data_IF_056062451972
#
_entry.id   IF_056062451972
#
_cell.length_a   1.000
_cell.length_b   1.000
_cell.length_c   1.000
_cell.angle_alpha   90.00
_cell.angle_beta   90.00
_cell.angle_gamma   90.00
#
_symmetry.space_group_name_H-M   'P 1'
#
loop_
_entity.id
_entity.type
_entity.pdbx_description
1 polymer ?
#
# COMPACT_ATOMS: atom_id res chain seq x y z
N UNK A 1 11.94 -15.41 -44.00
CA UNK A 1 12.78 -16.09 -42.63
C UNK A 1 14.46 -15.65 -42.74
N UNK A 2 14.69 -14.58 -41.81
CA UNK A 2 16.15 -14.35 -41.83
C UNK A 2 16.32 -15.14 -40.74
N UNK A 3 17.44 -15.46 -40.70
CA UNK A 3 18.32 -16.41 -40.09
C UNK A 3 19.64 -15.69 -39.52
N UNK A 4 19.12 -15.51 -37.86
CA UNK A 4 20.68 -15.01 -37.32
C UNK A 4 21.17 -15.95 -37.50
N UNK A 5 22.77 -15.77 -37.60
CA UNK A 5 23.37 -16.74 -37.13
C UNK A 5 24.53 -15.63 -36.31
N UNK A 6 24.59 -16.04 -35.04
CA UNK A 6 25.55 -15.57 -33.72
C UNK A 6 26.77 -16.37 -33.99
N UNK A 7 27.72 -15.57 -34.36
CA UNK A 7 29.25 -15.70 -34.03
C UNK A 7 29.45 -15.63 -32.91
N UNK A 8 30.26 -15.99 -31.54
CA UNK A 8 30.71 -16.23 -30.80
C UNK A 8 32.49 -15.85 -30.99
N UNK A 9 33.00 -14.69 -30.94
CA UNK A 9 34.34 -14.49 -30.56
C UNK A 9 35.53 -15.13 -31.95
N UNK A 10 35.53 -14.86 -32.79
CA UNK A 10 37.00 -14.85 -33.22
C UNK A 10 37.29 -13.69 -34.65
N UNK A 11 37.27 -11.93 -34.53
CA UNK A 11 37.18 -11.28 -35.61
C UNK A 11 38.73 -11.52 -36.11
N UNK A 12 39.11 -12.10 -37.36
CA UNK A 12 40.48 -12.21 -38.35
C UNK A 12 39.26 -11.59 -39.30
N UNK A 13 39.00 -10.30 -39.68
CA UNK A 13 38.43 -9.86 -40.75
C UNK A 13 39.79 -9.48 -42.04
N UNK A 14 40.17 -10.49 -42.62
CA UNK A 14 40.96 -9.95 -43.76
C UNK A 14 40.55 -9.84 -44.82
N UNK A 15 40.75 -8.54 -45.09
CA UNK A 15 40.32 -7.81 -46.25
C UNK A 15 41.27 -7.84 -47.39
N UNK A 16 41.72 -8.54 -47.93
CA UNK A 16 42.43 -8.65 -49.43
C UNK A 16 43.59 -8.38 -49.26
N UNK A 17 44.13 -10.29 -49.82
CA UNK A 17 45.53 -9.97 -50.21
C UNK A 17 45.76 -10.42 -51.82
N UNK A 18 45.60 -9.47 -52.61
CA UNK A 18 45.61 -9.50 -53.77
C UNK A 18 47.41 -9.27 -54.29
N UNK A 19 47.44 -10.50 -54.91
CA UNK A 19 49.12 -10.87 -55.57
C UNK A 19 48.71 -10.32 -57.01
N UNK A 20 49.46 -9.76 -57.47
CA UNK A 20 49.93 -9.28 -59.04
C UNK A 20 51.37 -8.51 -59.25
N UNK A 21 52.05 -9.91 -60.08
CA UNK A 21 52.80 -9.72 -60.46
C UNK A 21 53.75 -8.58 -61.37
N UNK A 22 55.11 -8.06 -60.97
CA UNK A 22 55.65 -6.75 -61.18
C UNK A 22 55.81 -6.47 -62.65
N UNK A 23 55.38 -5.86 -63.31
CA UNK A 23 56.19 -4.93 -63.95
C UNK A 23 56.01 -3.48 -64.73
N UNK A 24 56.43 -2.46 -63.98
CA UNK A 24 56.81 -0.91 -64.61
C UNK A 24 55.74 -0.13 -64.10
N UNK A 25 56.63 1.22 -63.93
CA UNK A 25 56.11 2.64 -63.78
C UNK A 25 55.78 3.38 -62.87
N UNK A 26 56.46 4.26 -62.10
CA UNK A 26 56.77 5.25 -60.95
C UNK A 26 55.38 6.23 -61.03
N UNK A 27 54.87 6.16 -60.61
CA UNK A 27 53.47 6.33 -59.55
C UNK A 27 52.34 5.68 -58.68
N UNK A 28 53.23 5.07 -57.89
CA UNK A 28 52.59 4.08 -57.17
C UNK A 28 52.81 4.53 -55.62
N UNK A 29 53.50 5.47 -55.28
CA UNK A 29 53.88 6.03 -53.61
C UNK A 29 51.99 6.41 -53.69
N UNK A 30 51.39 5.84 -53.97
CA UNK A 30 50.10 5.43 -53.40
C UNK A 30 50.36 5.37 -51.97
N UNK A 31 50.12 6.10 -50.59
CA UNK A 31 50.33 6.27 -49.19
C UNK A 31 49.91 4.97 -49.25
N UNK A 32 50.82 4.26 -48.14
CA UNK A 32 50.43 2.82 -47.69
C UNK A 32 49.36 3.19 -46.39
N UNK A 33 48.59 2.15 -46.65
CA UNK A 33 47.13 2.66 -45.55
C UNK A 33 48.21 2.21 -44.14
N UNK A 34 47.45 3.12 -43.45
CA UNK A 34 47.69 3.22 -41.89
C UNK A 34 46.88 2.14 -41.31
N UNK A 35 47.85 1.04 -40.25
CA UNK A 35 47.94 -0.17 -39.79
C UNK A 35 47.23 0.53 -38.08
N UNK A 36 45.75 0.57 -37.77
CA UNK A 36 45.32 0.84 -36.52
C UNK A 36 44.40 -0.27 -35.78
N UNK A 37 44.52 0.18 -34.65
CA UNK A 37 43.92 -0.83 -33.47
C UNK A 37 43.00 0.11 -32.76
N UNK A 38 41.84 -0.38 -33.01
CA UNK A 38 40.68 0.37 -32.18
C UNK A 38 40.36 -0.80 -30.84
N UNK A 39 40.43 0.09 -30.04
CA UNK A 39 40.34 -0.92 -28.97
C UNK A 39 38.44 -0.47 -27.67
N UNK A 40 37.94 -1.38 -28.34
CA UNK A 40 35.98 -1.25 -28.13
C UNK A 40 35.56 -2.04 -26.81
N UNK A 41 35.31 -1.48 -25.44
CA UNK A 41 35.27 -2.40 -24.32
C UNK A 41 36.41 -3.55 -24.50
N UNK A 42 36.01 -4.53 -24.55
CA UNK A 42 37.06 -5.68 -24.69
C UNK A 42 37.67 -6.45 -25.66
N UNK A 43 36.82 -5.59 -27.49
CA UNK A 43 37.00 -5.92 -28.02
C UNK A 43 38.39 -4.93 -29.06
N UNK A 44 39.19 -5.47 -29.64
CA UNK A 44 40.42 -5.71 -30.20
C UNK A 44 40.28 -5.71 -31.22
N UNK A 45 40.29 -4.82 -32.77
CA UNK A 45 40.09 -4.77 -34.03
C UNK A 45 41.06 -3.79 -34.83
N UNK A 46 41.68 -4.48 -36.12
CA UNK A 46 43.23 -4.11 -36.32
C UNK A 46 42.22 -3.54 -37.68
N UNK A 47 42.23 -2.41 -38.37
CA UNK A 47 41.77 -1.72 -39.60
C UNK A 47 42.90 -1.73 -39.85
N UNK A 48 43.09 -1.42 -41.65
CA UNK A 48 43.60 -0.79 -42.77
C UNK A 48 42.78 0.47 -43.19
N UNK A 49 43.57 1.81 -42.81
CA UNK A 49 42.79 3.15 -43.68
C UNK A 49 43.51 4.14 -44.48
N UNK A 50 43.43 4.78 -44.98
CA UNK A 50 43.53 6.19 -45.50
C UNK A 50 43.12 7.05 -45.04
N UNK A 51 42.08 7.35 -44.51
CA UNK A 51 41.82 8.32 -43.86
C UNK A 51 42.82 8.89 -42.62
N UNK A 52 42.35 10.46 -43.06
CA UNK A 52 43.83 11.22 -42.15
C UNK A 52 43.83 11.54 -40.78
N UNK A 53 42.39 11.51 -40.74
CA UNK A 53 41.79 12.19 -39.05
C UNK A 53 41.18 11.06 -38.59
N UNK A 54 41.04 10.42 -37.19
CA UNK A 54 40.44 9.81 -36.25
C UNK A 54 38.69 10.14 -36.82
N UNK A 55 38.20 11.09 -36.21
CA UNK A 55 36.90 11.05 -36.47
C UNK A 55 36.75 10.95 -38.48
N UNK A 56 36.97 11.18 -39.32
CA UNK A 56 36.82 10.95 -40.18
C UNK A 56 37.08 9.02 -40.69
N UNK A 57 37.78 8.46 -39.77
CA UNK A 57 37.91 6.63 -39.71
C UNK A 57 36.42 6.57 -38.87
N UNK A 58 36.24 6.64 -37.97
CA UNK A 58 35.34 6.35 -37.24
C UNK A 58 33.83 6.74 -38.15
N UNK A 59 33.62 7.79 -38.55
CA UNK A 59 32.45 8.37 -39.71
C UNK A 59 32.60 7.50 -40.85
N UNK A 60 33.56 6.81 -41.31
CA UNK A 60 34.14 5.64 -42.54
C UNK A 60 33.45 4.36 -41.75
N UNK A 61 33.69 4.37 -40.92
CA UNK A 61 33.89 2.83 -40.40
C UNK A 61 32.58 2.32 -39.68
N UNK A 62 31.12 3.90 -39.86
CA UNK A 62 29.96 3.32 -39.01
C UNK A 62 30.18 3.16 -37.42
N UNK A 63 31.36 3.90 -36.82
CA UNK A 63 31.55 3.49 -35.15
C UNK A 63 31.26 4.93 -34.72
N UNK A 64 29.98 4.88 -34.41
CA UNK A 64 29.13 6.21 -33.69
C UNK A 64 29.52 6.14 -32.42
N UNK A 65 29.86 7.20 -31.64
CA UNK A 65 30.34 7.61 -30.26
C UNK A 65 29.00 8.20 -29.70
N UNK A 66 28.74 8.00 -27.91
CA UNK A 66 27.90 8.48 -27.57
C UNK A 66 28.66 10.05 -27.22
N UNK A 67 27.40 11.13 -27.12
CA UNK A 67 28.31 12.47 -26.11
C UNK A 67 29.07 12.16 -24.99
N UNK A 68 28.68 10.75 -24.22
CA UNK A 68 29.74 10.54 -22.66
C UNK A 68 30.40 9.35 -22.91
N UNK A 69 30.64 8.70 -24.17
CA UNK A 69 31.75 7.84 -24.55
C UNK A 69 33.21 8.48 -24.03
N UNK A 70 34.30 8.30 -23.80
CA UNK A 70 35.79 8.77 -23.62
C UNK A 70 36.49 8.09 -24.87
N UNK A 71 37.24 8.90 -25.90
CA UNK A 71 37.89 8.10 -26.55
C UNK A 71 39.85 8.84 -26.61
N UNK A 72 40.38 8.03 -26.58
CA UNK A 72 41.93 8.46 -26.92
C UNK A 72 42.68 7.59 -28.02
N UNK A 73 43.20 8.25 -28.61
CA UNK A 73 43.39 9.85 -28.71
C UNK A 73 42.04 10.43 -28.89
N UNK A 74 42.50 12.28 -28.64
CA UNK A 74 40.83 13.12 -29.60
C UNK A 74 41.03 12.72 -30.67
N UNK A 75 39.66 13.20 -31.15
CA UNK A 75 39.45 12.75 -32.56
C UNK A 75 39.50 13.50 -33.82
N UNK A 76 40.27 14.55 -33.23
CA UNK A 76 40.97 15.71 -34.45
C UNK A 76 42.45 15.00 -34.42
N UNK A 77 43.09 13.82 -33.77
CA UNK A 77 44.33 12.95 -34.14
C UNK A 77 44.16 12.28 -35.42
N UNK A 78 45.92 12.96 -35.94
CA UNK A 78 46.45 12.69 -37.46
C UNK A 78 46.66 10.78 -36.85
N UNK A 79 46.09 10.10 -37.77
CA UNK A 79 46.26 8.54 -37.99
C UNK A 79 48.00 8.11 -38.35
N UNK A 80 48.17 7.46 -37.69
CA UNK A 80 49.45 6.68 -37.92
C UNK A 80 49.82 4.92 -37.73
N UNK A 81 50.88 4.51 -38.65
CA UNK A 81 50.70 3.28 -38.69
C UNK A 81 51.43 2.90 -36.90
N UNK A 82 50.58 1.61 -36.59
CA UNK A 82 50.94 0.83 -35.18
C UNK A 82 49.37 1.82 -34.41
N UNK A 83 48.93 2.82 -34.83
CA UNK A 83 48.38 3.79 -33.62
C UNK A 83 47.04 3.04 -32.79
N UNK A 84 47.34 3.05 -31.55
CA UNK A 84 45.88 2.03 -30.52
C UNK A 84 45.28 3.39 -30.26
N UNK A 85 43.62 3.31 -30.75
CA UNK A 85 42.27 3.98 -30.36
C UNK A 85 41.70 3.20 -29.29
N UNK A 86 41.49 4.01 -28.18
CA UNK A 86 40.87 3.05 -27.08
C UNK A 86 39.53 4.16 -26.78
N UNK A 87 38.32 3.04 -27.05
CA UNK A 87 36.72 4.23 -26.66
C UNK A 87 36.62 3.24 -25.12
N UNK A 88 36.71 3.90 -24.49
CA UNK A 88 35.77 4.00 -22.93
C UNK A 88 34.10 4.44 -23.21
N UNK A 89 33.09 3.00 -23.47
CA UNK A 89 31.85 3.32 -23.54
C UNK A 89 31.36 3.74 -22.17
N UNK A 90 29.90 4.66 -22.51
CA UNK A 90 29.55 5.43 -21.29
C UNK A 90 28.41 4.11 -21.22
N UNK A 91 28.97 3.42 -19.45
CA UNK A 91 28.31 2.28 -18.83
C UNK A 91 28.39 2.11 -17.53
N UNK A 92 28.32 2.81 -16.51
CA UNK A 92 28.84 3.29 -14.78
C UNK A 92 27.96 2.30 -14.83
N UNK A 93 27.66 1.40 -13.51
CA UNK A 93 27.47 0.65 -12.76
C UNK A 93 26.60 1.54 -11.35
N UNK A 94 25.81 1.28 -10.89
CA UNK A 94 24.78 1.69 -10.14
C UNK A 94 24.59 0.72 -8.95
N UNK A 95 24.44 0.58 -7.92
CA UNK A 95 23.45 0.10 -6.88
C UNK A 95 22.62 0.89 -6.48
N UNK A 96 20.66 0.12 -6.68
CA UNK A 96 19.90 1.07 -6.64
C UNK A 96 19.10 -0.33 -4.97
N UNK A 97 19.03 0.19 -4.34
CA UNK A 97 18.50 0.01 -2.63
C UNK A 97 16.86 1.23 -2.46
N UNK A 98 16.03 -0.33 -2.53
CA UNK A 98 14.98 0.27 -2.46
C UNK A 98 14.27 -0.50 -1.69
N UNK A 99 14.03 0.20 -0.18
CA UNK A 99 13.60 -0.12 0.63
C UNK A 99 14.08 -1.30 1.54
N UNK A 100 15.25 -0.90 1.11
CA UNK A 100 16.52 -1.86 2.22
C UNK A 100 16.98 -3.12 1.18
N UNK A 101 16.38 -3.43 -0.23
CA UNK A 101 16.13 -4.58 -1.26
C UNK A 101 17.45 -3.73 -2.20
N UNK A 102 18.94 -4.58 -2.60
CA UNK A 102 19.36 -3.87 -3.61
C UNK A 102 19.59 -4.52 -4.54
N UNK A 103 19.71 -4.03 -5.74
CA UNK A 103 19.68 -4.56 -7.17
C UNK A 103 21.20 -3.53 -7.90
N UNK A 104 22.28 -4.28 -8.45
CA UNK A 104 23.06 -3.67 -9.06
C UNK A 104 23.34 -3.61 -10.24
N UNK A 105 23.02 -2.46 -11.13
CA UNK A 105 22.57 -2.61 -12.50
C UNK A 105 23.61 -2.03 -13.43
N UNK A 106 24.32 -2.02 -14.93
CA UNK A 106 24.58 -0.98 -15.53
C UNK A 106 23.69 -0.44 -16.71
N UNK A 107 23.98 0.87 -16.46
CA UNK A 107 23.34 1.86 -17.02
C UNK A 107 23.69 2.45 -18.26
N UNK A 108 23.14 3.02 -19.55
CA UNK A 108 23.30 3.90 -20.48
C UNK A 108 23.10 5.65 -19.89
N UNK A 109 22.42 5.75 -19.26
CA UNK A 109 21.60 7.08 -19.23
C UNK A 109 22.56 7.84 -17.86
N UNK A 110 22.55 9.17 -18.68
CA UNK A 110 23.32 10.32 -17.81
C UNK A 110 22.72 10.62 -16.22
N UNK A 111 21.83 10.85 -16.49
CA UNK A 111 21.27 11.42 -14.96
C UNK A 111 20.02 10.68 -14.09
N UNK A 112 20.42 10.65 -12.58
CA UNK A 112 19.66 10.34 -11.95
C UNK A 112 18.23 9.82 -12.24
N UNK A 113 17.43 11.15 -12.81
CA UNK A 113 16.39 10.66 -12.92
C UNK A 113 15.93 9.89 -14.40
N UNK A 114 16.33 9.91 -15.33
CA UNK A 114 16.60 9.28 -15.92
C UNK A 114 16.61 7.84 -15.80
N UNK A 115 17.42 7.52 -15.01
CA UNK A 115 17.51 5.99 -14.73
C UNK A 115 16.25 5.49 -13.86
N UNK A 116 15.83 6.41 -12.96
CA UNK A 116 14.70 5.89 -12.00
C UNK A 116 13.58 5.68 -13.03
N UNK A 117 13.43 7.09 -14.14
CA UNK A 117 12.16 6.57 -15.30
C UNK A 117 12.85 4.97 -15.84
N UNK A 118 13.60 5.14 -16.41
CA UNK A 118 13.70 3.75 -17.07
C UNK A 118 13.87 2.35 -16.14
N UNK A 119 13.70 2.64 -14.89
CA UNK A 119 13.82 1.27 -13.70
C UNK A 119 12.36 1.31 -13.25
N UNK A 120 11.34 2.26 -14.01
CA UNK A 120 10.19 2.75 -13.80
C UNK A 120 9.49 2.48 -12.12
N UNK A 121 10.56 3.29 -11.31
CA UNK A 121 10.67 3.74 -10.18
C UNK A 121 10.45 5.39 -10.14
N UNK A 122 8.81 5.62 -9.56
CA UNK A 122 8.39 6.82 -9.55
C UNK A 122 8.34 7.12 -8.15
N UNK A 123 9.12 8.53 -7.50
CA UNK A 123 8.38 9.07 -6.49
C UNK A 123 8.02 9.64 -6.20
N UNK A 124 7.07 9.70 -5.08
CA UNK A 124 5.76 10.51 -4.20
C UNK A 124 6.65 11.60 -3.21
N UNK A 125 5.83 12.31 -3.25
CA UNK A 125 5.98 13.94 -2.01
C UNK A 125 7.37 12.98 -0.88
N UNK A 126 6.60 12.40 -0.34
CA UNK A 126 6.66 11.69 0.82
C UNK A 126 8.32 10.75 0.83
N UNK A 127 8.55 10.11 -0.07
CA UNK A 127 9.51 9.49 -0.17
C UNK A 127 10.75 9.87 -0.74
N UNK A 128 11.99 9.56 0.21
CA UNK A 128 13.44 9.97 0.60
C UNK A 128 14.25 8.96 -0.38
N UNK A 129 14.87 9.86 -1.01
CA UNK A 129 16.36 9.05 -1.81
C UNK A 129 17.15 10.23 -1.46
N UNK A 130 18.83 9.01 -1.35
CA UNK A 130 20.44 10.15 -0.87
C UNK A 130 20.41 10.81 -1.72
N UNK A 131 20.81 10.96 -3.05
CA UNK A 131 20.92 11.45 -4.03
C UNK A 131 19.74 12.36 -5.05
N UNK A 132 20.28 13.25 -5.70
CA UNK A 132 19.45 14.39 -6.79
C UNK A 132 18.81 13.70 -7.21
N UNK A 133 17.95 14.15 -8.32
CA UNK A 133 17.52 13.85 -9.51
C UNK A 133 18.35 14.24 -10.76
N UNK A 134 19.01 15.40 -10.17
CA UNK A 134 19.35 16.02 -11.93
C UNK A 134 20.67 15.59 -11.56
N UNK A 135 21.66 14.73 -10.62
CA UNK A 135 23.17 14.27 -10.32
C UNK A 135 23.07 13.58 -11.58
N UNK A 136 24.52 13.60 -11.66
CA UNK A 136 24.71 12.63 -12.93
C UNK A 136 25.66 11.38 -12.48
N UNK A 137 25.36 10.71 -13.03
CA UNK A 137 25.40 8.92 -12.52
C UNK A 137 26.86 8.98 -13.07
N UNK A 138 27.51 8.36 -11.27
CA UNK A 138 29.06 7.58 -11.48
C UNK A 138 29.19 6.46 -11.57
N UNK A 139 29.74 5.81 -12.23
CA UNK A 139 30.63 4.18 -11.49
C UNK A 139 30.82 4.15 -10.13
N UNK A 140 29.68 3.07 -9.82
CA UNK A 140 29.68 2.57 -8.31
C UNK A 140 28.86 3.51 -7.63
N UNK A 141 27.96 4.43 -7.78
CA UNK A 141 26.98 5.25 -7.55
C UNK A 141 25.92 3.95 -6.60
N UNK A 142 25.83 4.83 -5.27
CA UNK A 142 24.71 3.88 -4.57
C UNK A 142 23.63 5.12 -4.50
N UNK A 143 22.40 4.37 -4.75
CA UNK A 143 21.32 5.32 -5.08
C UNK A 143 20.05 4.29 -3.91
N UNK A 144 19.93 4.77 -3.05
CA UNK A 144 19.00 4.82 -1.71
C UNK A 144 17.77 5.27 -1.96
N UNK A 145 17.01 4.48 -2.13
CA UNK A 145 15.09 4.83 -2.32
C UNK A 145 14.78 4.21 -1.08
N UNK A 146 13.83 5.01 -0.08
CA UNK A 146 13.26 5.03 1.27
C UNK A 146 11.56 5.57 0.63
N UNK A 147 10.70 4.61 0.57
CA UNK A 147 9.33 4.76 -0.07
C UNK A 147 8.33 4.00 1.86
N UNK A 148 7.29 4.59 1.34
CA UNK A 148 5.95 4.21 2.51
C UNK A 148 5.52 3.00 1.79
N UNK A 149 5.17 1.87 2.35
CA UNK A 149 4.35 0.93 2.12
C UNK A 149 3.35 0.48 3.53
N UNK A 150 2.38 -0.03 3.00
CA UNK A 150 1.78 -0.78 4.12
C UNK A 150 1.40 -2.28 4.00
N UNK A 151 0.93 -3.35 5.11
CA UNK A 151 1.04 -4.18 5.03
C UNK A 151 -0.09 -4.55 6.08
N UNK A 152 -0.23 -6.44 5.51
CA UNK A 152 -1.58 -6.50 7.09
C UNK A 152 -0.92 -7.77 7.66
N UNK A 153 -1.19 -7.91 9.28
CA UNK A 153 -0.75 -8.47 9.99
C UNK A 153 -2.36 -8.83 10.87
N UNK A 154 -2.20 -10.38 11.03
CA UNK A 154 -2.98 -11.13 11.46
C UNK A 154 -2.67 -11.59 12.37
N UNK A 155 -3.39 -11.50 13.86
CA UNK A 155 -2.85 -11.58 14.89
C UNK A 155 -3.94 -12.05 15.94
N UNK A 156 -4.06 -13.93 16.36
CA UNK A 156 -4.99 -14.65 17.02
C UNK A 156 -4.39 -14.67 18.81
N UNK A 157 -5.13 -14.03 19.67
CA UNK A 157 -4.88 -14.14 20.72
C UNK A 157 -6.22 -14.81 21.77
N UNK A 158 -5.75 -15.02 22.83
CA UNK A 158 -7.00 -15.87 23.59
C UNK A 158 -8.08 -14.52 24.34
N UNK A 159 -9.03 -15.56 24.16
CA UNK A 159 -10.12 -14.19 25.06
C UNK A 159 -10.37 -15.61 26.67
N UNK A 160 -10.29 -14.68 27.53
CA UNK A 160 -10.67 -15.34 28.66
C UNK A 160 -12.10 -15.59 28.85
N UNK A 161 -12.56 -16.73 29.72
CA UNK A 161 -13.56 -17.20 30.28
C UNK A 161 -14.37 -16.58 31.49
N UNK A 162 -15.41 -15.76 32.04
CA UNK A 162 -16.05 -15.94 33.33
C UNK A 162 -15.82 -16.99 33.57
N UNK A 163 -16.29 -16.99 35.07
CA UNK A 163 -16.84 -17.96 36.21
C UNK A 163 -17.86 -17.37 36.60
N UNK A 164 -19.28 -18.01 35.88
CA UNK A 164 -20.64 -18.33 36.50
C UNK A 164 -20.88 -19.23 37.86
N UNK A 165 -21.62 -18.33 39.04
CA UNK A 165 -21.63 -19.12 39.99
C UNK A 165 -22.98 -19.57 39.98
N UNK A 166 -23.72 -20.33 40.13
CA UNK A 166 -25.62 -20.74 40.33
C UNK A 166 -25.58 -21.26 41.24
N UNK A 167 -26.87 -20.82 42.44
CA UNK A 167 -26.97 -21.72 43.20
C UNK A 167 -28.05 -22.60 43.53
N UNK A 168 -28.03 -24.09 43.56
CA UNK A 168 -28.93 -24.87 43.79
C UNK A 168 -29.23 -25.71 44.83
N UNK A 169 -30.15 -26.09 45.42
CA UNK A 169 -30.90 -27.16 46.37
C UNK A 169 -30.42 -28.14 45.92
N UNK A 170 -30.21 -28.76 45.03
CA UNK A 170 -29.47 -30.17 45.42
C UNK A 170 -28.34 -30.57 45.89
N UNK A 171 -27.50 -29.79 46.34
CA UNK A 171 -26.72 -30.07 47.11
C UNK A 171 -26.43 -28.92 48.45
N UNK A 172 -26.32 -29.93 49.57
CA UNK A 172 -25.75 -28.93 50.98
C UNK A 172 -25.35 -27.54 50.99
N UNK A 173 -25.88 -26.61 51.77
CA UNK A 173 -25.53 -25.33 52.34
C UNK A 173 -23.92 -25.26 52.11
N UNK A 174 -23.11 -24.59 51.85
CA UNK A 174 -21.63 -24.64 51.68
C UNK A 174 -20.64 -25.61 50.56
N UNK A 175 -21.56 -26.47 50.22
CA UNK A 175 -20.89 -27.51 49.08
C UNK A 175 -20.70 -26.94 47.91
N UNK A 176 -19.76 -26.65 46.90
CA UNK A 176 -19.90 -26.14 45.53
C UNK A 176 -19.51 -27.01 45.13
N UNK A 177 -19.97 -27.56 43.58
CA UNK A 177 -19.19 -28.37 42.57
C UNK A 177 -19.22 -27.33 41.01
N UNK A 178 -17.76 -27.95 40.68
CA UNK A 178 -17.65 -27.85 39.39
C UNK A 178 -18.11 -28.31 38.21
N UNK A 179 -19.09 -27.37 37.32
CA UNK A 179 -20.32 -28.60 35.98
C UNK A 179 -19.59 -27.99 34.80
N UNK A 180 -18.30 -26.97 34.35
CA UNK A 180 -18.42 -26.84 33.20
C UNK A 180 -16.94 -26.28 34.11
N UNK A 181 -15.52 -26.51 33.17
CA UNK A 181 -14.45 -25.83 33.61
C UNK A 181 -14.05 -24.66 32.84
N UNK A 182 -14.65 -24.31 32.09
CA UNK A 182 -14.70 -23.09 30.53
C UNK A 182 -13.79 -23.46 29.72
N UNK A 183 -13.87 -22.74 28.88
CA UNK A 183 -12.60 -23.09 27.88
C UNK A 183 -12.84 -21.03 27.45
N UNK A 184 -11.35 -20.95 27.53
CA UNK A 184 -10.76 -19.85 26.40
C UNK A 184 -11.65 -19.41 24.92
N UNK A 185 -12.01 -18.29 24.91
CA UNK A 185 -12.34 -18.04 23.35
C UNK A 185 -11.28 -17.31 22.60
N UNK A 186 -11.36 -17.20 21.48
CA UNK A 186 -10.40 -16.55 20.92
C UNK A 186 -10.76 -15.27 19.78
N UNK A 187 -9.57 -14.38 19.77
CA UNK A 187 -10.02 -13.24 19.01
C UNK A 187 -9.14 -13.29 18.13
N UNK A 188 -9.08 -12.90 16.76
CA UNK A 188 -8.83 -12.37 15.48
C UNK A 188 -8.26 -10.67 15.74
N UNK A 189 -7.26 -10.20 15.32
CA UNK A 189 -7.05 -8.60 14.97
C UNK A 189 -6.37 -8.62 13.93
N UNK A 190 -6.80 -7.82 12.71
CA UNK A 190 -6.13 -6.96 11.74
C UNK A 190 -5.66 -6.00 12.40
N UNK A 191 -4.61 -6.25 11.71
CA UNK A 191 -3.30 -5.00 12.29
C UNK A 191 -2.97 -4.56 10.95
N UNK A 192 -3.02 -3.10 10.56
CA UNK A 192 -2.08 -2.38 9.58
C UNK A 192 -0.32 -2.22 10.03
N UNK A 193 0.10 -2.35 9.32
CA UNK A 193 1.70 -2.02 9.44
C UNK A 193 2.13 -1.40 8.50
N UNK A 194 2.37 -0.01 9.10
CA UNK A 194 3.46 1.16 7.66
C UNK A 194 4.43 1.06 7.82
N UNK A 195 5.18 0.63 6.71
CA UNK A 195 6.99 0.72 6.52
C UNK A 195 7.48 2.13 5.90
N UNK A 196 8.40 2.61 6.48
CA UNK A 196 9.19 3.14 5.69
C UNK A 196 10.28 2.64 5.38
N UNK A 197 10.98 2.40 4.27
CA UNK A 197 12.62 1.88 4.23
C UNK A 197 12.89 0.91 4.35
N UNK A 198 11.37 -0.01 4.56
CA UNK A 198 11.29 -1.63 4.78
C UNK A 198 11.19 -1.86 6.20
N UNK A 199 11.70 -0.70 7.21
CA UNK A 199 11.33 -0.68 8.61
C UNK A 199 9.82 -0.42 9.16
N UNK A 200 9.15 -0.88 10.39
CA UNK A 200 8.08 -0.90 10.75
C UNK A 200 7.92 0.36 12.04
N UNK A 201 6.78 1.75 10.85
CA UNK A 201 7.11 2.86 11.20
C UNK A 201 6.03 3.00 12.57
N UNK A 202 4.48 2.09 12.23
CA UNK A 202 3.45 2.01 12.55
C UNK A 202 2.36 0.95 12.41
N UNK A 203 2.11 0.32 13.67
CA UNK A 203 1.08 -0.73 13.65
C UNK A 203 -0.44 -0.27 13.99
N UNK A 204 -1.37 -0.27 13.35
CA UNK A 204 -2.85 0.25 13.35
C UNK A 204 -3.89 -0.94 13.52
N UNK A 205 -4.36 -1.21 14.83
CA UNK A 205 -5.56 -2.21 14.62
C UNK A 205 -6.23 -1.22 13.78
N UNK A 206 -6.98 -1.95 13.25
CA UNK A 206 -8.11 -1.83 11.75
C UNK A 206 -9.17 -2.32 12.11
N UNK A 207 -9.14 -3.92 12.80
CA UNK A 207 -10.49 -4.68 13.77
C UNK A 207 -10.04 -5.87 14.56
N UNK A 208 -11.01 -5.83 15.21
CA UNK A 208 -10.72 -7.08 16.11
C UNK A 208 -12.36 -7.78 16.07
N UNK A 209 -11.79 -9.59 15.97
CA UNK A 209 -13.39 -9.72 15.65
C UNK A 209 -12.94 -11.24 16.79
N UNK A 210 -14.55 -11.71 17.74
CA UNK A 210 -14.26 -12.75 18.06
C UNK A 210 -14.73 -14.41 17.47
N UNK A 211 -13.74 -14.98 17.10
CA UNK A 211 -13.55 -15.96 16.53
C UNK A 211 -13.87 -17.28 16.81
N UNK A 212 -13.89 -17.47 18.02
CA UNK A 212 -14.38 -18.47 18.88
C UNK A 212 -15.10 -18.17 19.86
N UNK A 213 -16.10 -17.97 20.81
CA UNK A 213 -16.66 -17.51 22.24
C UNK A 213 -16.24 -18.66 23.12
N UNK A 214 -15.99 -17.62 23.90
CA UNK A 214 -15.11 -18.27 25.47
C UNK A 214 -16.79 -19.15 26.09
N UNK A 215 -16.48 -20.17 26.68
CA UNK A 215 -17.31 -21.18 27.47
C UNK A 215 -16.65 -20.46 28.43
N UNK A 216 -17.94 -19.89 29.72
CA UNK A 216 -17.58 -20.01 31.34
C UNK A 216 -17.50 -21.28 32.02
N UNK A 217 -16.36 -20.87 33.26
CA UNK A 217 -16.48 -22.00 34.00
C UNK A 217 -17.89 -21.91 35.12
N UNK A 218 -18.70 -23.29 35.29
CA UNK A 218 -19.97 -23.11 35.77
C UNK A 218 -19.49 -23.73 37.51
N UNK A 219 -19.77 -22.98 38.10
CA UNK A 219 -19.83 -23.55 39.63
C UNK A 219 -21.03 -23.53 40.25
N UNK A 220 -21.61 -24.74 40.51
CA UNK A 220 -22.83 -24.88 41.17
C UNK A 220 -22.66 -24.76 42.56
N UNK A 221 -23.19 -23.80 43.24
CA UNK A 221 -23.48 -23.72 44.89
C UNK A 221 -24.30 -24.22 45.90
N UNK A 222 -24.12 -25.40 46.63
CA UNK A 222 -25.33 -25.66 47.16
C UNK A 222 -25.87 -24.44 48.61
N UNK A 223 -27.40 -24.82 49.03
CA UNK A 223 -28.45 -23.64 49.84
C UNK A 223 -29.40 -24.70 50.16
N UNK A 224 -29.32 -25.75 50.10
CA UNK A 224 -30.18 -27.08 50.59
C UNK A 224 -29.45 -27.21 52.08
N UNK A 225 -30.42 -26.53 52.87
CA UNK A 225 -30.11 -26.47 54.60
C UNK A 225 -31.38 -27.68 54.50
N UNK A 226 -30.76 -28.80 55.61
CA UNK A 226 -31.44 -29.99 55.96
C UNK A 226 -31.98 -29.32 57.02
N UNK A 227 -33.23 -29.87 57.34
CA UNK A 227 -34.28 -29.56 59.00
C UNK A 227 -33.38 -29.70 59.77
N UNK A 228 -33.05 -29.04 60.56
CA UNK A 228 -32.61 -29.59 61.83
C UNK A 228 -33.69 -30.27 62.79
N UNK A 229 -33.87 -31.47 63.04
CA UNK A 229 -35.08 -32.14 63.76
C UNK A 229 -34.95 -31.53 65.28
N UNK A 230 -35.41 -30.30 65.61
CA UNK A 230 -35.54 -30.35 66.86
C UNK A 230 -36.81 -31.01 67.53
N UNK A 231 -36.93 -32.13 68.18
CA UNK A 231 -37.99 -32.73 69.02
C UNK A 231 -38.65 -31.89 69.93
N UNK A 232 -40.23 -31.97 69.04
CA UNK A 232 -40.88 -31.31 69.92
C UNK A 232 -41.55 -31.81 71.27
N UNK A 233 -41.64 -30.93 72.11
CA UNK A 233 -42.75 -31.05 73.31
C UNK A 233 -43.66 -31.73 73.41
N UNK A 234 -44.14 -32.87 73.59
CA UNK A 234 -45.58 -33.31 73.41
C UNK A 234 -46.79 -32.28 73.92
N UNK A 235 -47.57 -31.76 73.32
CA UNK A 235 -48.82 -30.84 73.75
C UNK A 235 -50.18 -31.36 72.91
N UNK A 236 -51.69 -31.08 73.64
CA UNK A 236 -52.53 -31.62 72.90
C UNK A 236 -53.79 -30.75 72.05
N UNK A 237 -54.42 -31.24 71.38
CA UNK A 237 -55.30 -30.75 70.31
C UNK A 237 -56.42 -29.37 70.73
N UNK A 238 -56.32 -28.56 69.66
CA UNK A 238 -57.54 -28.17 69.58
C UNK A 238 -57.60 -27.57 67.74
N UNK A 239 -59.37 -27.89 67.47
CA UNK A 239 -59.16 -27.43 66.06
C UNK A 239 -59.60 -26.21 65.80
N UNK A 240 -59.48 -25.29 64.97
CA UNK A 240 -60.43 -24.01 65.01
C UNK A 240 -59.52 -23.43 63.49
N UNK A 241 -60.35 -23.59 62.43
CA UNK A 241 -60.67 -23.17 61.35
C UNK A 241 -60.30 -21.07 60.53
N UNK A 242 -59.73 -21.22 59.81
CA UNK A 242 -59.54 -19.75 59.07
C UNK A 242 -59.23 -20.28 57.42
N UNK A 243 -59.50 -19.54 56.43
CA UNK A 243 -58.96 -19.36 55.67
C UNK A 243 -57.92 -19.28 54.29
N UNK A 244 -57.95 -19.92 53.40
CA UNK A 244 -56.16 -19.36 52.47
C UNK A 244 -56.11 -18.07 52.37
N UNK A 245 -54.50 -17.91 52.44
CA UNK A 245 -54.03 -16.75 51.80
C UNK A 245 -54.18 -16.44 50.60
N UNK A 246 -54.58 -15.79 49.40
CA UNK A 246 -53.66 -15.68 47.74
C UNK A 246 -52.72 -15.31 47.84
N UNK A 247 -51.60 -15.96 47.16
CA UNK A 247 -50.40 -15.04 46.96
C UNK A 247 -49.94 -14.42 45.99
N UNK A 248 -50.09 -13.35 46.21
CA UNK A 248 -49.13 -12.43 45.48
C UNK A 248 -47.68 -12.35 44.90
N UNK A 249 -47.73 -12.00 43.81
CA UNK A 249 -45.97 -12.47 43.40
C UNK A 249 -45.41 -11.12 43.78
N UNK A 250 -44.31 -11.37 44.82
CA UNK A 250 -43.42 -10.21 44.97
C UNK A 250 -42.60 -9.78 43.55
N UNK A 251 -42.60 -8.59 43.48
CA UNK A 251 -41.56 -7.93 42.70
C UNK A 251 -40.85 -8.20 42.38
N UNK A 252 -40.01 -8.74 41.30
CA UNK A 252 -38.52 -9.08 40.47
C UNK A 252 -37.88 -7.48 40.56
N UNK A 253 -37.05 -7.28 40.97
CA UNK A 253 -35.85 -6.56 40.82
C UNK A 253 -34.98 -7.00 39.38
N UNK A 254 -35.29 -6.17 38.38
CA UNK A 254 -34.91 -6.28 37.29
C UNK A 254 -33.48 -5.24 36.95
N UNK A 255 -32.53 -5.23 37.06
CA UNK A 255 -31.13 -4.24 36.98
C UNK A 255 -31.68 -4.20 35.59
N UNK A 256 -31.87 -2.28 35.30
CA UNK A 256 -32.35 -1.68 34.59
C UNK A 256 -31.08 -2.17 33.40
N UNK A 257 -31.40 -2.58 32.35
CA UNK A 257 -30.09 -2.23 30.99
C UNK A 257 -30.20 -0.72 30.89
N UNK A 258 -28.66 -0.74 31.22
CA UNK A 258 -28.34 0.72 30.60
C UNK A 258 -28.08 1.22 29.57
N UNK A 259 -29.66 1.61 29.04
CA UNK A 259 -29.73 2.01 27.43
C UNK A 259 -28.60 2.93 27.11
N UNK A 260 -27.31 1.99 26.43
CA UNK A 260 -26.56 3.00 26.14
C UNK A 260 -26.93 3.37 25.12
N UNK A 261 -27.36 4.67 25.40
CA UNK A 261 -28.02 5.84 23.93
C UNK A 261 -27.00 5.67 22.92
N UNK A 262 -26.87 5.22 21.52
CA UNK A 262 -26.33 5.55 20.51
C UNK A 262 -26.03 7.08 20.51
N UNK A 263 -24.47 7.41 20.01
CA UNK A 263 -24.24 9.12 20.09
C UNK A 263 -25.17 9.69 18.55
N UNK A 264 -25.27 11.05 18.68
CA UNK A 264 -26.24 11.25 17.44
C UNK A 264 -25.26 12.58 16.93
N UNK A 265 -25.59 12.96 15.51
CA UNK A 265 -25.38 13.95 14.79
C UNK A 265 -26.52 14.48 14.21
N UNK A 266 -26.55 16.11 14.52
CA UNK A 266 -27.91 16.77 13.79
C UNK A 266 -27.45 17.47 12.71
N UNK A 267 -28.59 16.54 11.22
CA UNK A 267 -28.14 17.28 10.54
C UNK A 267 -29.97 17.74 10.07
N UNK A 268 -29.85 19.00 9.29
CA UNK A 268 -31.73 19.33 8.81
C UNK A 268 -32.47 19.16 9.75
N UNK A 269 -31.91 19.56 11.37
CA UNK A 269 -32.71 19.27 12.77
C UNK A 269 -33.49 17.93 12.68
N UNK A 270 -33.23 16.85 11.88
CA UNK A 270 -32.59 15.36 12.20
C UNK A 270 -31.89 15.02 12.84
N UNK A 271 -32.01 14.09 14.28
CA UNK A 271 -30.69 13.25 14.76
C UNK A 271 -31.02 12.25 14.18
N UNK A 272 -29.65 11.80 13.46
CA UNK A 272 -28.87 10.29 13.12
C UNK A 272 -27.82 9.95 14.07
N UNK A 273 -28.06 8.50 14.17
CA UNK A 273 -27.00 7.76 15.17
C UNK A 273 -26.28 7.59 13.98
N UNK A 274 -24.41 7.34 14.85
CA UNK A 274 -23.65 7.12 14.14
C UNK A 274 -22.90 5.90 15.19
N UNK A 275 -21.93 5.17 14.77
CA UNK A 275 -21.32 3.97 14.53
C UNK A 275 -19.81 4.52 15.38
N UNK A 276 -19.32 5.32 14.26
CA UNK A 276 -17.67 5.65 14.11
C UNK A 276 -17.48 7.29 13.91
N UNK A 277 -16.90 8.14 14.92
CA UNK A 277 -16.39 9.35 14.12
C UNK A 277 -14.95 9.03 13.77
N UNK A 278 -14.72 9.85 12.65
CA UNK A 278 -13.35 9.69 12.57
C UNK A 278 -12.91 11.92 12.11
N UNK A 279 -12.00 11.79 12.06
CA UNK A 279 -11.43 13.15 11.55
C UNK A 279 -10.22 13.08 10.48
N UNK A 280 -11.18 13.28 9.43
CA UNK A 280 -10.57 13.08 8.33
C UNK A 280 -9.80 14.68 7.34
N UNK A 281 -9.12 14.67 6.42
CA UNK A 281 -8.23 15.85 5.52
C UNK A 281 -9.59 15.61 4.83
N UNK A 282 -9.89 17.02 4.19
CA UNK A 282 -11.01 16.70 3.56
C UNK A 282 -10.64 17.80 2.55
N UNK A 283 -10.66 17.10 1.21
CA UNK A 283 -10.26 17.71 -0.03
C UNK A 283 -11.49 18.03 -1.21
N UNK A 284 -12.01 18.57 -2.60
CA UNK A 284 -13.02 18.77 -3.01
C UNK A 284 -12.76 18.57 -4.59
N UNK A 285 -13.51 18.18 -5.17
CA UNK A 285 -13.09 17.42 -6.63
C UNK A 285 -14.91 18.03 -7.73
N UNK A 286 -14.07 18.55 -8.45
CA UNK A 286 -15.89 18.58 -9.31
C UNK A 286 -15.70 17.58 -10.99
N UNK A 287 -16.29 17.08 -11.35
CA UNK A 287 -15.88 16.98 -13.05
C UNK A 287 -15.97 17.81 -14.04
N UNK A 288 -15.35 18.13 -14.92
CA UNK A 288 -15.40 19.00 -16.12
C UNK A 288 -15.93 17.89 -17.33
N UNK A 289 -16.98 19.06 -17.83
CA UNK A 289 -17.44 18.18 -19.64
C UNK A 289 -16.07 17.91 -20.64
N UNK A 290 -16.44 16.30 -20.81
CA UNK A 290 -15.03 16.21 -21.54
C UNK A 290 -13.82 15.16 -20.85
N UNK A 291 -14.03 15.13 -19.59
CA UNK A 291 -13.58 14.12 -18.84
C UNK A 291 -13.52 12.77 -19.22
N UNK A 292 -12.28 11.90 -19.35
CA UNK A 292 -12.47 10.46 -19.93
C UNK A 292 -13.52 9.35 -18.70
N UNK A 293 -13.91 10.03 -17.62
CA UNK A 293 -14.83 9.07 -16.48
C UNK A 293 -16.08 10.28 -16.29
N UNK A 294 -16.54 11.21 -17.09
CA UNK A 294 -17.23 11.97 -17.20
C UNK A 294 -18.45 11.15 -16.85
N UNK A 295 -19.37 11.59 -15.22
CA UNK A 295 -20.32 10.57 -14.32
C UNK A 295 -20.38 9.12 -13.95
N UNK A 296 -19.38 8.58 -14.12
CA UNK A 296 -19.16 7.29 -13.54
C UNK A 296 -18.25 7.45 -12.08
N UNK A 297 -18.98 7.02 -11.39
CA UNK A 297 -17.88 6.46 -10.27
C UNK A 297 -17.76 5.07 -9.79
N UNK A 298 -16.55 4.90 -8.85
CA UNK A 298 -16.39 3.57 -8.81
C UNK A 298 -17.34 2.34 -8.60
N UNK A 299 -18.21 2.91 -7.87
CA UNK A 299 -19.35 2.36 -7.60
C UNK A 299 -20.42 1.98 -8.23
N UNK A 300 -20.16 2.61 -10.05
CA UNK A 300 -21.37 2.63 -10.92
C UNK A 300 -22.14 3.71 -10.72
N UNK A 301 -22.36 4.30 -9.86
CA UNK A 301 -23.31 5.43 -9.33
C UNK A 301 -23.45 6.85 -10.29
N UNK A 302 -24.28 7.34 -10.60
CA UNK A 302 -23.92 8.74 -11.03
C UNK A 302 -23.04 9.74 -10.18
N UNK A 303 -22.54 10.76 -10.49
CA UNK A 303 -22.19 12.01 -9.34
C UNK A 303 -23.40 12.91 -9.12
N UNK A 304 -23.16 12.92 -7.90
CA UNK A 304 -24.11 14.18 -7.36
C UNK A 304 -23.65 14.78 -5.74
N UNK A 305 -24.45 15.75 -5.55
CA UNK A 305 -23.63 16.51 -4.44
C UNK A 305 -24.30 15.12 -2.98
N UNK A 306 -23.20 14.99 -2.51
CA UNK A 306 -23.29 13.67 -1.54
C UNK A 306 -22.33 12.79 -1.89
N UNK A 307 -22.25 12.36 -2.72
CA UNK A 307 -20.86 11.42 -3.44
C UNK A 307 -19.24 11.75 -2.85
N UNK A 308 -18.84 10.99 -2.44
CA UNK A 308 -17.11 11.38 -1.68
C UNK A 308 -16.48 10.02 -2.26
N UNK A 309 -15.67 10.23 -2.44
CA UNK A 309 -13.92 9.38 -2.86
C UNK A 309 -13.73 9.03 -1.29
N UNK A 310 -13.59 7.85 -1.23
CA UNK A 310 -12.52 7.37 0.77
C UNK A 310 -11.88 6.76 -0.20
N UNK A 311 -10.62 6.29 0.70
CA UNK A 311 -10.11 5.10 0.61
C UNK A 311 -11.07 3.32 1.16
N UNK A 312 -11.24 2.38 0.31
CA UNK A 312 -11.90 1.54 0.89
C UNK A 312 -11.69 0.62 2.09
N UNK A 313 -10.51 0.62 2.22
CA UNK A 313 -10.13 -0.16 3.10
C UNK A 313 -10.40 0.50 4.68
N UNK A 314 -10.55 1.81 4.52
CA UNK A 314 -10.74 2.48 6.11
C UNK A 314 -12.64 2.41 5.97
N UNK A 315 -13.40 3.14 4.89
CA UNK A 315 -14.70 2.96 4.49
C UNK A 315 -15.40 2.24 3.26
N UNK A 316 -15.70 0.95 3.53
CA UNK A 316 -16.41 0.54 2.62
C UNK A 316 -17.09 1.80 1.16
N UNK A 317 -17.00 1.11 -0.09
CA UNK A 317 -18.18 1.73 -0.63
C UNK A 317 -19.35 1.09 -0.52
N UNK A 318 -20.31 2.45 -1.14
CA UNK A 318 -21.58 1.90 -0.46
C UNK A 318 -22.08 2.67 1.24
N UNK A 319 -21.05 2.51 2.01
CA UNK A 319 -20.84 3.13 3.33
C UNK A 319 -21.85 4.59 3.31
N UNK A 320 -23.22 4.68 3.94
CA UNK A 320 -23.86 6.07 4.48
C UNK A 320 -23.24 6.62 5.71
N UNK A 321 -22.36 8.12 5.22
CA UNK A 321 -21.81 8.94 6.37
C UNK A 321 -22.64 10.27 6.63
N UNK A 322 -21.77 10.93 7.74
CA UNK A 322 -22.43 12.30 7.51
C UNK A 322 -21.27 13.23 7.31
N UNK A 323 -20.49 14.17 7.00
CA UNK A 323 -19.11 15.10 6.65
C UNK A 323 -19.97 16.56 7.05
N UNK A 324 -19.39 16.98 8.50
CA UNK A 324 -19.15 18.18 9.26
C UNK A 324 -19.26 19.15 7.92
N UNK A 325 -20.02 20.19 8.18
CA UNK A 325 -20.75 21.09 7.31
C UNK A 325 -20.59 21.17 5.52
N UNK A 326 -20.81 19.61 5.19
CA UNK A 326 -21.29 19.01 4.05
C UNK A 326 -22.19 18.45 4.22
N UNK A 327 -22.73 17.56 5.01
CA UNK A 327 -23.80 16.61 4.93
C UNK A 327 -23.58 15.11 5.00
N UNK A 328 -24.76 14.61 4.72
CA UNK A 328 -25.16 13.38 4.49
C UNK A 328 -24.52 12.80 3.36
N UNK A 329 -24.28 11.88 3.13
CA UNK A 329 -22.94 11.24 2.04
C UNK A 329 -22.91 9.92 2.06
N UNK A 330 -22.38 9.29 0.69
CA UNK A 330 -22.79 8.27 0.29
C UNK A 330 -20.67 8.05 0.00
N UNK A 331 -19.97 6.80 0.38
CA UNK A 331 -18.84 6.84 -0.05
C UNK A 331 -18.96 5.81 -1.48
N UNK A 332 -18.77 6.43 -2.54
CA UNK A 332 -19.35 5.55 -3.91
C UNK A 332 -18.03 6.01 -5.13
N UNK A 333 -17.19 6.52 -4.13
CA UNK A 333 -16.00 6.79 -5.98
C UNK A 333 -14.78 6.27 -4.76
N UNK A 334 -13.64 5.89 -5.52
CA UNK A 334 -12.21 5.88 -5.33
C UNK A 334 -11.45 6.90 -6.27
N UNK A 335 -10.60 7.71 -5.15
CA UNK A 335 -9.82 8.43 -6.13
C UNK A 335 -8.27 7.80 -6.08
N UNK A 336 -7.42 7.60 -7.18
CA UNK A 336 -6.13 7.20 -7.33
C UNK A 336 -5.11 7.71 -5.81
N UNK A 337 -5.30 8.97 -5.34
CA UNK A 337 -4.57 9.83 -4.53
C UNK A 337 -5.41 9.73 -3.18
N UNK A 338 -6.29 9.02 -3.15
CA UNK A 338 -7.01 9.26 -1.48
C UNK A 338 -6.87 7.87 -0.90
N UNK A 339 -5.37 8.19 0.40
CA UNK A 339 -5.12 7.31 0.93
C UNK A 339 -5.23 7.27 2.48
N UNK A 340 -5.50 6.35 3.18
CA UNK A 340 -5.70 6.54 4.49
C UNK A 340 -6.66 7.34 5.23
N UNK A 341 -6.55 8.57 5.36
CA UNK A 341 -7.14 9.84 6.25
C UNK A 341 -7.92 10.56 5.96
N UNK A 342 -7.66 10.89 4.20
CA UNK A 342 -8.19 11.54 3.01
C UNK A 342 -9.97 11.53 3.01
N UNK A 343 -10.18 12.44 2.23
CA UNK A 343 -11.72 12.26 2.05
C UNK A 343 -12.24 13.30 0.75
N UNK A 344 -12.14 12.88 -0.39
CA UNK A 344 -13.04 13.88 -1.56
C UNK A 344 -13.96 13.81 -1.54
N UNK A 345 -14.42 14.97 -1.61
CA UNK A 345 -16.17 15.66 -1.17
C UNK A 345 -16.73 16.08 -3.01
N UNK A 346 -17.04 15.50 -3.13
CA UNK A 346 -17.83 16.52 -4.59
C UNK A 346 -18.67 17.22 -4.90
N UNK A 347 -18.10 18.16 -5.85
CA UNK A 347 -19.17 19.92 -5.55
C UNK A 347 -19.44 19.62 -7.16
N UNK A 348 -20.78 20.28 -6.98
CA UNK A 348 -21.06 20.60 -8.70
C UNK A 348 -20.00 21.38 -9.89
N UNK A 349 -19.63 22.58 -9.04
CA UNK A 349 -18.70 23.56 -9.72
C UNK A 349 -17.27 23.26 -9.14
N UNK A 350 -16.33 24.27 -10.15
CA UNK A 350 -14.98 23.94 -9.64
C UNK A 350 -14.79 25.83 -8.96
N UNK A 351 -15.89 26.27 -8.83
CA UNK A 351 -15.67 27.37 -7.92
C UNK A 351 -16.06 27.06 -6.36
N UNK A 352 -16.84 26.21 -6.25
CA UNK A 352 -17.34 25.40 -4.97
C UNK A 352 -16.00 24.73 -4.37
N UNK A 353 -15.72 24.00 -5.24
CA UNK A 353 -14.22 23.38 -5.04
C UNK A 353 -13.16 24.12 -4.45
N UNK A 354 -13.01 25.40 -5.44
CA UNK A 354 -12.00 26.44 -4.98
C UNK A 354 -11.96 27.19 -3.21
N UNK A 355 -13.54 27.31 -3.64
CA UNK A 355 -14.19 27.78 -2.22
C UNK A 355 -13.90 26.79 -1.06
N UNK A 356 -14.20 25.59 -0.99
CA UNK A 356 -13.58 24.83 -0.07
C UNK A 356 -12.52 24.59 0.35
N UNK A 357 -11.84 24.39 -0.70
CA UNK A 357 -10.38 24.14 -0.26
C UNK A 357 -9.92 22.67 0.66
N UNK A 358 -8.89 22.59 1.04
CA UNK A 358 -8.09 21.84 2.08
C UNK A 358 -8.75 21.65 3.13
N UNK A 359 -9.44 21.05 4.20
CA UNK A 359 -9.41 21.14 5.56
C UNK A 359 -9.50 19.98 5.94
N UNK A 360 -9.53 20.19 7.63
CA UNK A 360 -10.09 18.73 8.62
C UNK A 360 -11.16 18.49 8.79
N UNK A 361 -12.35 17.60 8.72
CA UNK A 361 -13.67 17.61 8.71
C UNK A 361 -13.68 16.06 9.69
N UNK A 362 -14.92 16.09 10.64
CA UNK A 362 -15.35 14.97 11.35
C UNK A 362 -16.66 14.74 10.32
N UNK A 363 -15.95 13.13 10.48
CA UNK A 363 -16.90 11.92 9.45
C UNK A 363 -17.53 11.01 10.41
N UNK A 364 -18.74 10.76 9.98
CA UNK A 364 -19.45 10.36 11.18
C UNK A 364 -20.00 8.75 10.56
N UNK A 365 -19.76 7.51 10.67
CA UNK A 365 -20.33 6.51 9.78
C UNK A 365 -21.89 6.45 10.36
N UNK A 366 -22.84 6.53 9.68
CA UNK A 366 -24.32 6.13 10.24
C UNK A 366 -24.33 5.04 10.96
N UNK A 367 -25.19 4.69 11.19
CA UNK A 367 -25.95 3.49 11.69
C UNK A 367 -26.88 2.66 10.85
N UNK A 368 -27.94 3.95 10.63
CA UNK A 368 -28.67 3.28 9.45
C UNK A 368 -27.96 3.31 7.99
N UNK A 369 -27.23 2.60 7.29
CA UNK A 369 -27.19 2.54 5.71
C UNK A 369 -27.87 1.95 4.75
N UNK A 370 -29.59 2.28 5.33
CA UNK A 370 -30.35 2.01 4.10
C UNK A 370 -31.01 3.27 4.00
N UNK A 371 -30.28 4.38 4.05
CA UNK A 371 -30.43 5.84 3.61
C UNK A 371 -30.23 6.43 1.95
N UNK A 372 -31.13 6.81 1.70
CA UNK A 372 -31.28 7.15 0.29
C UNK A 372 -30.21 8.67 0.13
N UNK A 373 -29.41 8.95 -0.11
CA UNK A 373 -28.75 9.80 0.10
C UNK A 373 -29.18 10.96 -0.97
N UNK A 374 -29.05 9.93 -2.26
CA UNK A 374 -29.60 10.91 -3.58
C UNK A 374 -30.84 11.71 -3.20
N UNK A 375 -31.83 10.57 -3.11
CA UNK A 375 -33.14 11.69 -2.62
C UNK A 375 -33.07 12.63 -1.42
N UNK A 376 -31.94 11.94 -0.33
CA UNK A 376 -32.08 13.76 0.71
C UNK A 376 -31.40 14.79 0.14
N UNK A 377 -30.37 14.53 -0.85
CA UNK A 377 -29.46 15.55 -1.01
C UNK A 377 -30.10 16.70 -2.56
N UNK A 378 -31.36 16.25 -2.95
CA UNK A 378 -32.33 16.68 -3.96
C UNK A 378 -31.62 16.88 -5.68
N UNK A 379 -31.84 15.77 -6.00
CA UNK A 379 -30.88 15.63 -7.42
C UNK A 379 -31.20 16.93 -8.55
#
# INVERSE_FOLDING_TARGET
MKKKIELFVTGLVLAGVGAVANTGTLTAYQSQPHTITIIDKDMKTQYETREVYLDEFLDANDIELSDHDLIYPSLDTELKDGMRITIQRWNPEVEIILNGKSETIQTQEYMVADLLRTERIVLKEDDEINVALNEIIKDGMEIEINTYETGKKIVETPVPFATEIHNTSSLPDGVSRVVSEGKEGTKRQVVEVVYFGGEVKEEILVSTEIIEQPEPKIINKGIHVEPVYVPEPVHVTKHVYVPEPVYEPKHVYVPSPTHQVNPTVNWNGKPYEYTKKLTMEATAYTHQPGDRWYNQTASGMPTFVGMVAVDRDQIPLGTKLYVEDYGIAIAGDVGGAIDWNDIDLYFNSPSEVYDFGRQHKDVYILKDQSIDVQALRGA
#
